data_IF_665457751630
#
_entry.id   IF_665457751630
#
_cell.length_a   1.000
_cell.length_b   1.000
_cell.length_c   1.000
_cell.angle_alpha   90.00
_cell.angle_beta   90.00
_cell.angle_gamma   90.00
#
_symmetry.space_group_name_H-M   'P 1'
#
loop_
_entity.id
_entity.type
_entity.pdbx_description
1 polymer ?
#
# COMPACT_ATOMS: atom_id res chain seq x y z
N UNK A 1 -0.51 -33.61 8.26
CA UNK A 1 -1.49 -32.38 9.22
C UNK A 1 -1.29 -31.03 9.83
N UNK A 2 -0.49 -30.97 10.36
CA UNK A 2 0.15 -29.65 11.06
C UNK A 2 0.53 -29.32 9.45
N UNK A 3 1.59 -29.77 8.78
CA UNK A 3 2.04 -29.02 7.23
C UNK A 3 0.97 -28.67 6.76
N UNK A 4 0.00 -29.13 6.62
CA UNK A 4 -1.38 -28.35 5.77
C UNK A 4 -1.55 -27.32 6.15
N UNK A 5 -2.14 -27.12 7.34
CA UNK A 5 -1.94 -25.66 8.55
C UNK A 5 -0.96 -24.45 8.41
N UNK A 6 -0.18 -25.09 7.96
CA UNK A 6 1.04 -24.25 7.87
C UNK A 6 1.03 -23.85 6.29
N UNK A 7 0.75 -24.31 5.32
CA UNK A 7 0.62 -23.69 4.06
C UNK A 7 -0.56 -22.88 4.26
N UNK A 8 -1.42 -22.65 4.86
CA UNK A 8 -2.55 -22.21 4.16
C UNK A 8 -2.28 -20.55 5.12
N UNK A 9 -1.57 -20.09 5.91
CA UNK A 9 -0.30 -18.89 6.33
C UNK A 9 0.06 -18.41 5.28
N UNK A 10 0.63 -18.47 4.31
CA UNK A 10 1.57 -18.19 3.48
C UNK A 10 0.54 -17.84 2.56
N UNK A 11 -0.30 -17.73 2.52
CA UNK A 11 -1.39 -17.15 0.98
C UNK A 11 -2.34 -16.24 1.33
N UNK A 12 -2.11 -15.65 2.84
CA UNK A 12 -3.23 -15.09 3.38
C UNK A 12 -3.40 -13.80 2.74
N UNK A 13 -2.48 -13.08 2.66
CA UNK A 13 -2.30 -12.19 2.15
C UNK A 13 -3.34 -11.44 0.73
N UNK A 14 -3.16 -12.81 -0.37
CA UNK A 14 -3.61 -12.83 -1.91
C UNK A 14 -5.12 -12.64 -1.68
N UNK A 15 -5.58 -13.16 -0.61
CA UNK A 15 -6.90 -13.60 -0.83
C UNK A 15 -7.76 -12.43 -0.47
N UNK A 16 -7.61 -11.50 0.35
CA UNK A 16 -8.03 -10.24 0.61
C UNK A 16 -7.64 -9.52 -0.43
N UNK A 17 -6.75 -9.12 -1.63
CA UNK A 17 -6.56 -8.58 -2.48
C UNK A 17 -7.43 -8.94 -3.52
N UNK A 18 -7.55 -7.73 -4.75
CA UNK A 18 -8.01 -8.16 -5.65
C UNK A 18 -7.21 -8.85 -6.92
N UNK A 19 -6.05 -8.79 -6.47
CA UNK A 19 -4.73 -8.99 -7.33
C UNK A 19 -3.67 -10.08 -6.59
N UNK A 20 -2.97 -11.04 -7.45
CA UNK A 20 -2.09 -11.82 -6.28
C UNK A 20 -0.77 -11.07 -6.15
N UNK A 21 -0.25 -11.22 -4.90
CA UNK A 21 0.88 -10.44 -4.28
C UNK A 21 2.01 -11.49 -4.71
N UNK A 22 2.99 -11.13 -5.33
CA UNK A 22 4.33 -12.12 -4.96
C UNK A 22 4.96 -11.93 -3.91
N UNK A 23 4.32 -12.47 -2.89
CA UNK A 23 4.72 -12.69 -1.79
C UNK A 23 6.42 -12.47 -1.33
N UNK A 24 7.22 -13.14 -2.56
CA UNK A 24 8.96 -13.09 -2.30
C UNK A 24 9.75 -11.77 -2.19
N UNK A 25 8.66 -10.73 -2.61
CA UNK A 25 9.03 -9.47 -2.51
C UNK A 25 8.82 -9.09 -1.20
N UNK A 26 8.28 -9.25 -0.59
CA UNK A 26 8.08 -8.56 1.26
C UNK A 26 8.07 -9.37 1.99
N UNK A 27 9.00 -11.08 1.80
CA UNK A 27 9.04 -11.95 3.28
C UNK A 27 9.63 -11.47 4.30
N UNK A 28 10.99 -10.72 3.95
CA UNK A 28 11.77 -9.96 4.85
C UNK A 28 11.41 -8.58 5.92
N UNK A 29 9.88 -8.38 5.11
CA UNK A 29 9.39 -7.13 5.98
C UNK A 29 9.02 -7.80 6.98
N UNK A 30 9.60 -6.92 8.33
CA UNK A 30 8.94 -7.00 9.39
C UNK A 30 8.67 -5.80 10.54
N UNK A 31 7.98 -5.29 10.87
CA UNK A 31 7.79 -4.08 11.75
C UNK A 31 6.85 -4.04 12.75
N UNK A 32 7.24 -4.20 13.99
CA UNK A 32 6.79 -4.22 15.69
C UNK A 32 6.51 -6.07 15.65
N UNK A 33 6.93 -6.92 14.84
CA UNK A 33 6.89 -8.48 14.91
C UNK A 33 6.08 -8.76 14.17
N UNK A 34 5.17 -7.94 13.22
CA UNK A 34 3.89 -8.22 11.94
C UNK A 34 4.90 -8.59 10.73
N UNK A 35 4.44 -9.43 10.09
CA UNK A 35 4.64 -9.57 8.93
C UNK A 35 4.11 -8.87 8.06
N UNK A 36 4.53 -8.70 6.54
CA UNK A 36 3.91 -7.60 5.36
C UNK A 36 2.49 -8.58 5.31
N UNK A 37 2.10 -9.43 5.46
CA UNK A 37 1.23 -9.96 5.41
C UNK A 37 0.07 -9.54 6.53
N UNK A 38 0.25 -10.13 7.72
CA UNK A 38 0.07 -9.29 8.58
C UNK A 38 -0.63 -8.19 8.62
N UNK A 39 -0.09 -6.76 8.22
CA UNK A 39 0.15 -5.74 8.36
C UNK A 39 -1.10 -5.53 7.24
N UNK A 40 -0.88 -6.23 5.63
CA UNK A 40 -1.98 -6.00 4.88
C UNK A 40 -3.55 -6.49 5.29
N UNK A 41 -3.49 -7.58 5.52
CA UNK A 41 -4.57 -8.23 6.74
C UNK A 41 -5.52 -7.33 7.78
N UNK A 42 -4.42 -6.93 8.52
CA UNK A 42 -4.93 -5.44 9.63
C UNK A 42 -5.69 -4.25 8.72
N UNK A 43 -4.55 -3.64 7.72
CA UNK A 43 -5.24 -2.43 7.65
C UNK A 43 -6.56 -2.57 6.79
N UNK A 44 -6.40 -3.60 5.61
CA UNK A 44 -7.55 -3.76 5.17
C UNK A 44 -9.15 -4.08 6.09
N UNK A 45 -8.81 -4.66 7.50
CA UNK A 45 -9.86 -4.28 8.65
C UNK A 45 -10.17 -2.65 8.86
N UNK A 46 -9.24 -2.21 8.49
CA UNK A 46 -9.15 -0.38 9.24
C UNK A 46 -8.39 -0.45 10.37
N UNK A 47 -7.02 -1.34 10.45
CA UNK A 47 -6.36 -0.85 11.75
C UNK A 47 -5.19 -0.12 11.45
N UNK A 48 -5.28 1.06 12.28
CA UNK A 48 -4.52 2.17 11.86
C UNK A 48 -3.47 2.32 12.10
N UNK A 49 -2.67 1.25 12.80
CA UNK A 49 -1.44 0.97 13.24
C UNK A 49 -0.59 0.40 11.79
N UNK A 50 -1.18 -0.68 11.29
CA UNK A 50 -1.14 -1.42 10.28
C UNK A 50 -1.03 -0.26 8.92
N UNK A 51 -2.22 0.70 8.86
CA UNK A 51 -2.35 1.66 7.75
C UNK A 51 -0.84 2.23 7.90
N UNK A 52 -1.08 2.85 8.91
CA UNK A 52 0.62 3.66 9.32
C UNK A 52 1.70 2.92 8.80
N UNK A 53 1.82 1.99 8.70
CA UNK A 53 3.37 1.29 8.73
C UNK A 53 3.09 0.77 7.55
N UNK A 54 2.34 0.94 7.11
CA UNK A 54 2.27 0.48 5.35
C UNK A 54 2.54 1.33 4.68
N UNK A 55 2.10 2.48 4.75
CA UNK A 55 2.27 3.97 4.06
C UNK A 55 3.91 4.40 4.76
N UNK A 56 4.72 3.89 5.09
CA UNK A 56 5.92 4.40 5.76
C UNK A 56 6.76 3.19 5.01
N UNK A 57 6.42 2.17 4.28
CA UNK A 57 7.31 0.88 3.87
C UNK A 57 8.21 1.96 2.44
N UNK A 58 9.41 1.88 2.22
CA UNK A 58 10.33 1.93 0.91
C UNK A 58 10.42 0.71 0.76
N UNK A 59 9.94 0.46 -0.48
CA UNK A 59 10.25 -0.67 -1.10
C UNK A 59 10.93 -0.26 -2.53
N UNK A 60 11.69 -0.73 -3.17
CA UNK A 60 12.67 -0.47 -4.42
C UNK A 60 11.82 -1.23 -5.25
N UNK A 61 12.15 -1.23 -6.92
CA UNK A 61 12.15 -1.98 -7.60
C UNK A 61 10.51 -2.52 -7.91
N UNK A 62 10.41 -3.54 -8.14
CA UNK A 62 9.22 -4.21 -8.20
C UNK A 62 8.56 -4.25 -7.16
N UNK A 63 9.11 -4.08 -6.56
CA UNK A 63 8.64 -4.56 -4.86
C UNK A 63 7.74 -2.99 -4.86
N UNK A 64 7.79 -1.84 -4.93
CA UNK A 64 7.20 -0.40 -4.77
C UNK A 64 5.90 -0.41 -5.93
N UNK A 65 5.92 -1.52 -6.88
CA UNK A 65 4.69 -1.04 -7.89
C UNK A 65 3.28 -2.22 -7.12
N UNK A 66 3.78 -3.32 -6.61
CA UNK A 66 2.57 -3.72 -5.74
C UNK A 66 2.36 -3.26 -4.57
N UNK A 67 3.39 -2.98 -3.65
CA UNK A 67 3.08 -2.43 -2.83
C UNK A 67 2.19 -0.79 -2.66
N UNK A 68 2.36 0.05 -3.92
CA UNK A 68 1.17 0.69 -4.46
C UNK A 68 0.21 0.22 -4.64
N UNK A 69 0.48 -0.91 -5.51
CA UNK A 69 -1.32 -1.47 -5.32
C UNK A 69 -2.15 -1.38 -4.22
N UNK A 70 -1.39 -2.47 -3.20
CA UNK A 70 -2.04 -2.65 -2.02
C UNK A 70 -2.42 -1.23 -1.21
N UNK A 71 -1.54 -0.66 -1.22
CA UNK A 71 -2.07 0.89 -0.90
C UNK A 71 -3.12 1.13 -1.23
N UNK A 72 -3.30 1.08 -2.52
CA UNK A 72 -4.62 1.44 -3.63
C UNK A 72 -5.97 0.81 -3.08
N UNK A 73 -5.67 -0.25 -2.92
CA UNK A 73 -6.82 -0.89 -2.47
C UNK A 73 -7.14 -0.93 -1.28
N UNK A 74 -6.20 -0.39 0.19
CA UNK A 74 -6.84 -0.31 1.42
C UNK A 74 -7.36 1.71 1.29
N UNK A 75 -6.99 2.04 0.55
CA UNK A 75 -7.60 3.67 0.59
C UNK A 75 -9.01 3.33 -0.16
N UNK A 76 -9.12 2.60 -1.13
CA UNK A 76 -10.73 2.27 -1.84
C UNK A 76 -11.55 1.25 -0.37
N UNK A 77 -10.90 0.86 0.29
CA UNK A 77 -11.55 0.25 1.27
C UNK A 77 -11.71 1.24 2.15
N UNK A 78 -10.97 1.79 3.08
CA UNK A 78 -11.03 2.78 4.75
C UNK A 78 -11.37 4.40 3.73
N UNK A 79 -11.71 4.08 2.75
CA UNK A 79 -12.12 5.75 1.93
C UNK A 79 -10.94 6.74 2.43
N UNK A 80 -10.73 7.82 1.22
CA UNK A 80 -9.78 8.88 1.39
C UNK A 80 -9.29 9.57 2.87
N UNK A 81 -10.52 10.22 3.05
CA UNK A 81 -10.80 11.21 4.17
C UNK A 81 -10.15 10.13 5.12
N UNK A 82 -10.28 8.72 5.74
CA UNK A 82 -9.81 8.30 6.83
C UNK A 82 -8.53 7.80 6.74
N UNK A 83 -8.38 7.79 5.57
CA UNK A 83 -6.80 7.59 5.11
C UNK A 83 -5.73 8.83 5.63
N UNK A 84 -6.50 10.01 5.39
CA UNK A 84 -5.39 11.03 5.47
C UNK A 84 -5.46 11.46 6.35
N UNK A 85 -6.57 10.64 7.81
CA UNK A 85 -6.23 11.10 8.51
C UNK A 85 -5.39 10.52 9.64
N UNK A 86 -4.90 8.97 8.99
CA UNK A 86 -4.16 7.96 9.89
C UNK A 86 -2.94 8.49 8.99
N UNK A 87 -2.81 9.35 7.76
CA UNK A 87 -1.10 9.09 7.89
C UNK A 87 -0.88 10.71 8.19
N UNK A 88 -1.91 11.62 8.81
CA UNK A 88 -1.57 12.97 8.88
C UNK A 88 -0.37 13.28 9.56
N UNK A 89 0.64 12.58 9.78
CA UNK A 89 1.83 12.57 10.84
C UNK A 89 3.07 12.40 10.19
N UNK A 90 2.61 11.79 8.82
CA UNK A 90 3.94 11.60 8.13
C UNK A 90 4.98 12.61 7.98
N UNK A 91 6.55 12.58 7.55
CA UNK A 91 7.27 13.62 7.36
C UNK A 91 7.39 13.98 6.39
N UNK A 92 7.84 15.23 5.76
CA UNK A 92 7.78 15.40 4.48
C UNK A 92 8.92 14.17 3.65
N UNK A 93 9.82 13.73 3.91
CA UNK A 93 10.47 12.85 3.33
C UNK A 93 9.75 11.13 2.77
N UNK A 94 8.90 10.91 4.19
CA UNK A 94 7.99 9.99 3.85
C UNK A 94 6.75 10.05 3.37
N UNK A 95 6.27 11.19 2.87
CA UNK A 95 4.99 11.97 2.28
C UNK A 95 5.96 11.47 0.61
N UNK A 96 6.94 12.32 0.79
CA UNK A 96 7.21 11.90 -0.96
C UNK A 96 7.64 10.53 -1.30
N UNK A 97 7.94 10.02 -0.56
CA UNK A 97 8.41 8.20 -1.04
C UNK A 97 6.97 7.56 -1.02
N UNK A 98 5.59 8.17 -0.10
CA UNK A 98 4.22 7.87 -0.20
C UNK A 98 3.55 8.19 -1.55
N UNK A 99 4.56 9.58 -1.91
CA UNK A 99 4.03 9.97 -3.12
C UNK A 99 3.89 9.21 -4.91
N UNK A 100 5.68 8.80 -4.34
CA UNK A 100 6.31 7.85 -5.43
C UNK A 100 5.43 6.05 -5.48
N UNK A 101 5.38 5.78 -4.38
CA UNK A 101 4.45 4.34 -4.06
C UNK A 101 3.36 4.73 -4.65
N UNK A 102 2.46 5.54 -4.46
CA UNK A 102 1.13 5.59 -4.73
C UNK A 102 0.85 5.51 -6.36
N UNK A 103 1.92 6.66 -6.82
CA UNK A 103 2.35 6.61 -8.32
C UNK A 103 2.03 5.31 -8.99
N UNK A 104 3.34 4.38 -8.75
CA UNK A 104 3.82 3.11 -9.06
C UNK A 104 2.32 2.40 -8.55
N UNK A 105 1.85 2.25 -7.82
CA UNK A 105 0.45 1.47 -7.87
C UNK A 105 -0.36 1.80 -9.05
N UNK A 106 -0.63 3.15 -9.15
CA UNK A 106 -1.35 3.42 -9.95
C UNK A 106 -1.15 2.73 -11.29
N UNK A 107 0.14 3.14 -12.19
CA UNK A 107 0.56 1.94 -13.11
C UNK A 107 0.29 0.67 -12.95
N UNK A 108 0.65 -0.13 -11.88
CA UNK A 108 0.26 -1.29 -12.11
C UNK A 108 -0.97 -1.82 -11.58
N UNK A 109 -2.11 -1.57 -10.82
CA UNK A 109 -3.28 -1.75 -10.20
C UNK A 109 -3.59 -2.51 -11.43
N UNK A 110 -4.87 -3.58 -11.13
CA UNK A 110 -5.41 -4.42 -12.02
C UNK A 110 -6.67 -3.88 -12.19
N UNK A 111 -7.31 -2.85 -11.25
CA UNK A 111 -8.42 -1.98 -11.44
C UNK A 111 -8.67 -1.20 -12.08
N UNK A 112 -9.55 -1.43 -13.07
CA UNK A 112 -10.13 -0.32 -14.05
C UNK A 112 -10.01 1.14 -13.77
N UNK A 113 -10.93 1.37 -12.41
CA UNK A 113 -11.09 2.52 -11.89
C UNK A 113 -9.65 3.15 -11.50
N UNK A 114 -8.85 2.97 -11.33
CA UNK A 114 -7.60 3.17 -10.71
C UNK A 114 -6.35 3.34 -11.98
N UNK A 115 -6.22 1.97 -12.91
CA UNK A 115 -4.94 1.62 -13.48
C UNK A 115 -4.70 2.95 -14.29
N UNK A 116 -3.56 3.07 -14.38
CA UNK A 116 -3.08 4.29 -15.63
C UNK A 116 -3.39 6.06 -14.69
N UNK A 117 -4.28 6.12 -14.08
CA UNK A 117 -4.72 7.16 -13.79
C UNK A 117 -4.27 8.32 -12.75
N UNK A 118 -3.90 9.19 -12.77
CA UNK A 118 -2.93 10.55 -12.17
C UNK A 118 -3.90 10.73 -10.57
N UNK A 119 -2.48 10.81 -9.30
CA UNK A 119 -3.06 11.00 -8.19
C UNK A 119 -3.62 12.04 -8.38
N UNK A 120 -3.53 12.91 -8.95
CA UNK A 120 -4.60 14.40 -8.81
C UNK A 120 -6.11 14.04 -9.20
N UNK A 121 -6.28 13.55 -10.42
CA UNK A 121 -7.26 13.35 -10.80
C UNK A 121 -8.01 12.61 -10.12
N UNK A 122 -7.24 11.16 -9.16
CA UNK A 122 -7.98 10.06 -8.52
C UNK A 122 -8.54 10.54 -7.05
N UNK A 123 -7.24 10.68 -6.43
CA UNK A 123 -7.07 11.05 -5.15
C UNK A 123 -6.38 12.78 -4.65
N UNK A 124 -7.03 13.74 -5.44
CA UNK A 124 -6.91 15.29 -5.38
C UNK A 124 -6.50 15.86 -3.91
N UNK A 125 -7.37 15.57 -3.03
CA UNK A 125 -7.18 15.32 -1.22
C UNK A 125 -5.16 14.94 -0.79
N UNK A 126 -5.25 13.76 -1.60
CA UNK A 126 -4.22 13.22 -1.06
C UNK A 126 -2.84 13.58 -1.84
N UNK A 127 -3.10 14.17 -3.05
CA UNK A 127 -2.03 14.77 -4.15
C UNK A 127 -1.61 16.02 -3.24
N UNK A 128 -2.71 17.08 -2.62
CA UNK A 128 -2.64 18.37 -2.16
C UNK A 128 -1.89 17.84 -0.55
N UNK A 129 -2.00 16.96 0.18
CA UNK A 129 -1.65 16.66 1.84
C UNK A 129 0.15 16.48 1.04
N UNK A 130 -0.19 15.79 0.01
CA UNK A 130 1.61 15.43 -0.11
C UNK A 130 2.65 16.09 -0.45
N UNK A 131 1.98 16.99 -1.28
CA UNK A 131 2.57 18.41 -1.57
C UNK A 131 3.84 18.21 -2.58
N UNK A 132 3.93 17.56 -3.95
CA UNK A 132 4.62 17.25 -4.37
C UNK A 132 5.03 18.13 -5.63
N UNK A 133 5.72 18.83 -5.88
CA UNK A 133 6.26 19.71 -6.67
C UNK A 133 7.18 19.36 -7.40
N UNK A 134 7.91 17.61 -7.10
CA UNK A 134 8.92 16.63 -7.79
C UNK A 134 8.36 15.84 -8.19
N UNK A 135 6.92 15.98 -9.28
CA UNK A 135 6.67 14.58 -9.94
C UNK A 135 7.77 13.93 -10.60
N UNK A 136 7.58 12.59 -10.66
CA UNK A 136 8.41 12.34 -12.18
C UNK A 136 8.34 12.26 -13.16
N UNK A 137 9.21 12.77 -13.75
CA UNK A 137 8.50 13.58 -15.55
C UNK A 137 8.98 12.16 -15.99
N UNK A 138 8.11 10.90 -16.55
CA UNK A 138 8.28 10.54 -17.25
C UNK A 138 7.68 8.86 -17.71
#
# INVERSE_FOLDING_TARGET
MVSFLYFCHSDNCSKNLSFELDYHLFEDIKINGKTYCELVNGALKGDKDSILNLSKISIGDFGSYQHGAVLIEIIDIVTIDKYLMIVSSLSEKEKKQLYYTIWAGLEFTPNPKYKGKHIETIFPELKEFLGTDNVPTG
#
